data_IF_945219818120
#
_entry.id   IF_945219818120
#
_cell.length_a   1.000
_cell.length_b   1.000
_cell.length_c   1.000
_cell.angle_alpha   90.00
_cell.angle_beta   90.00
_cell.angle_gamma   90.00
#
_symmetry.space_group_name_H-M   'P 1'
#
loop_
_entity.id
_entity.type
_entity.pdbx_description
1 polymer ?
#
# COMPACT_ATOMS: atom_id res chain seq x y z
N UNK A 1 -0.08 11.95 4.05
CA UNK A 1 -1.27 12.78 5.05
C UNK A 1 -2.59 13.10 4.71
N UNK A 2 -3.29 12.86 5.40
CA UNK A 2 -4.62 13.25 5.26
C UNK A 2 -5.23 14.54 5.01
N UNK A 3 -6.28 14.95 4.45
CA UNK A 3 -6.75 15.94 4.10
C UNK A 3 -6.86 17.08 5.36
N UNK A 4 -7.54 16.23 6.29
CA UNK A 4 -8.22 16.98 7.63
C UNK A 4 -6.20 17.83 8.26
N UNK A 5 -5.42 17.02 8.28
CA UNK A 5 -4.29 17.21 8.78
C UNK A 5 -3.47 18.37 8.48
N UNK A 6 -3.99 18.84 6.69
CA UNK A 6 -3.83 20.11 6.07
C UNK A 6 -4.69 20.86 5.92
N UNK A 7 -5.38 21.11 6.98
CA UNK A 7 -6.86 21.83 7.37
C UNK A 7 -7.50 21.99 5.65
N UNK A 8 -7.86 21.37 4.81
CA UNK A 8 -7.97 21.43 3.40
C UNK A 8 -9.56 20.36 3.29
N UNK A 9 -10.30 21.00 2.54
CA UNK A 9 -11.66 20.13 1.92
C UNK A 9 -11.29 18.74 1.61
N UNK A 10 -12.59 17.98 1.90
CA UNK A 10 -11.78 16.27 1.09
C UNK A 10 -11.98 16.51 -0.20
N UNK A 11 -11.04 15.82 -0.76
CA UNK A 11 -10.31 15.68 -2.31
C UNK A 11 -9.72 16.79 -2.48
N UNK A 12 -9.66 17.68 -1.75
CA UNK A 12 -8.73 18.83 -2.46
C UNK A 12 -7.31 18.73 -2.05
N UNK A 13 -6.64 17.48 -1.37
CA UNK A 13 -5.19 16.95 -1.56
C UNK A 13 -4.97 15.18 -2.30
N UNK A 14 -4.19 15.97 -3.20
CA UNK A 14 -3.94 14.58 -4.37
C UNK A 14 -2.42 13.79 -3.24
N UNK A 15 -2.99 12.77 -3.08
CA UNK A 15 -1.61 12.08 -2.25
C UNK A 15 -0.75 11.24 -3.43
N UNK A 16 0.61 10.87 -2.87
CA UNK A 16 1.68 10.33 -3.56
C UNK A 16 2.46 9.89 -2.80
N UNK A 17 3.39 8.78 -3.41
CA UNK A 17 4.14 7.95 -2.82
C UNK A 17 5.30 8.40 -3.36
N UNK A 18 5.85 8.95 -4.80
CA UNK A 18 6.79 9.07 -5.64
C UNK A 18 6.69 10.28 -6.34
N UNK A 19 7.16 10.94 -7.15
CA UNK A 19 6.85 12.01 -7.84
C UNK A 19 7.99 12.24 -8.95
N UNK A 20 8.23 13.20 -9.32
CA UNK A 20 9.07 13.52 -11.07
C UNK A 20 10.75 14.18 -9.71
N UNK A 21 10.08 14.34 -8.32
CA UNK A 21 11.02 15.04 -7.56
C UNK A 21 12.30 14.19 -6.89
N UNK A 22 11.77 13.50 -6.13
CA UNK A 22 12.30 12.68 -5.31
C UNK A 22 12.79 10.68 -6.10
N UNK A 23 13.83 10.40 -5.29
CA UNK A 23 14.12 9.28 -5.87
C UNK A 23 12.81 8.54 -5.57
N UNK A 24 12.94 7.38 -6.69
CA UNK A 24 12.05 6.39 -7.01
C UNK A 24 12.10 5.59 -5.66
N UNK A 25 10.57 4.85 -4.85
CA UNK A 25 10.63 3.86 -4.01
C UNK A 25 11.55 2.80 -4.15
N UNK A 26 11.52 2.11 -5.36
CA UNK A 26 11.75 0.58 -5.58
C UNK A 26 13.73 1.29 -5.87
N UNK A 27 13.54 2.38 -6.37
CA UNK A 27 15.53 2.78 -6.53
C UNK A 27 15.81 2.80 -4.83
N UNK A 28 15.42 3.50 -4.15
CA UNK A 28 15.68 3.64 -2.43
C UNK A 28 15.98 2.40 -1.83
N UNK A 29 14.94 1.10 -2.34
CA UNK A 29 14.76 0.08 -1.37
C UNK A 29 16.26 -1.01 -2.32
N UNK A 30 16.88 -0.53 -3.12
CA UNK A 30 17.55 -0.98 -4.20
C UNK A 30 18.86 -0.45 -3.62
N UNK A 31 18.85 0.73 -4.02
CA UNK A 31 19.92 1.62 -2.96
C UNK A 31 20.55 1.92 -1.43
N UNK A 32 19.80 1.47 -0.81
CA UNK A 32 19.78 2.08 0.37
C UNK A 32 19.08 1.34 1.59
N UNK A 33 18.44 0.22 0.81
CA UNK A 33 17.41 -1.16 1.67
C UNK A 33 18.02 -1.97 2.86
N UNK A 34 17.61 -2.14 3.82
CA UNK A 34 18.20 -2.95 4.78
C UNK A 34 18.85 -4.30 4.05
N UNK A 35 19.69 -4.84 4.39
CA UNK A 35 20.58 -6.29 3.96
C UNK A 35 19.20 -7.01 4.16
N UNK A 36 18.49 -7.99 3.19
CA UNK A 36 17.56 -8.87 2.73
C UNK A 36 16.47 -8.00 2.04
N UNK A 37 16.66 -6.58 2.00
CA UNK A 37 15.63 -6.18 0.99
C UNK A 37 16.55 -5.53 -0.28
N UNK A 38 17.87 -5.64 -0.47
CA UNK A 38 18.90 -4.36 -0.82
C UNK A 38 19.01 -6.09 -1.71
N UNK A 39 19.16 -5.42 -3.55
CA UNK A 39 18.91 -6.42 -4.19
C UNK A 39 18.18 -8.25 -4.34
N UNK A 40 17.07 -8.10 -3.50
CA UNK A 40 16.09 -9.17 -3.49
C UNK A 40 15.37 -8.54 -3.95
N UNK A 41 14.62 -8.47 -5.58
CA UNK A 41 13.61 -8.00 -6.20
C UNK A 41 12.40 -8.25 -5.52
N UNK A 42 12.50 -9.80 -5.23
CA UNK A 42 11.12 -10.51 -4.53
C UNK A 42 10.84 -9.27 -3.52
N UNK A 43 11.25 -9.45 -2.68
CA UNK A 43 11.38 -8.61 -1.34
C UNK A 43 11.38 -7.17 -1.24
N UNK A 44 11.90 -6.47 -2.68
CA UNK A 44 11.29 -4.92 -2.55
C UNK A 44 9.78 -5.30 -3.62
N UNK A 45 9.63 -5.99 -4.42
CA UNK A 45 8.56 -5.48 -4.85
C UNK A 45 7.17 -5.86 -3.49
N UNK A 46 7.24 -6.97 -2.69
CA UNK A 46 6.65 -7.04 -1.68
C UNK A 46 6.33 -5.95 -1.17
N UNK A 47 6.96 -5.60 -0.59
CA UNK A 47 7.28 -4.07 0.23
C UNK A 47 6.69 -3.04 -0.40
N UNK A 48 7.11 -2.81 -1.99
CA UNK A 48 5.91 -2.16 -2.48
C UNK A 48 4.61 -1.75 -2.71
N UNK A 49 4.17 -3.52 -2.40
CA UNK A 49 2.76 -4.02 -2.68
C UNK A 49 1.89 -3.86 -1.42
N UNK A 50 2.65 -4.06 -0.15
CA UNK A 50 2.23 -3.53 1.14
C UNK A 50 2.09 -1.90 1.20
N UNK A 51 3.19 -1.00 0.71
CA UNK A 51 2.92 0.46 0.81
C UNK A 51 2.08 0.61 -0.50
N UNK A 52 1.73 0.14 -1.49
CA UNK A 52 0.14 0.24 -2.51
C UNK A 52 -1.08 0.22 -1.50
N UNK A 53 -1.28 -0.82 -0.76
CA UNK A 53 -2.18 -1.02 -0.28
C UNK A 53 -2.32 -0.20 1.11
N UNK A 54 -1.79 0.43 1.72
CA UNK A 54 -1.99 1.48 2.35
C UNK A 54 -2.35 3.16 1.59
N UNK A 55 -1.35 2.81 0.59
CA UNK A 55 -1.74 4.57 0.07
C UNK A 55 -2.93 4.22 -0.65
N UNK A 56 -3.55 3.18 -0.94
CA UNK A 56 -4.70 3.28 -2.35
C UNK A 56 -5.72 3.12 -1.43
N UNK A 57 -5.65 2.79 -0.19
CA UNK A 57 -7.01 2.42 0.75
C UNK A 57 -7.59 3.84 1.93
N UNK A 58 -6.13 4.52 1.53
CA UNK A 58 -6.36 5.86 2.23
C UNK A 58 -7.47 6.77 1.63
N UNK A 59 -8.46 7.41 1.87
CA UNK A 59 -9.43 7.85 0.99
C UNK A 59 -8.66 9.34 0.27
N UNK A 60 -9.68 9.89 -0.36
CA UNK A 60 -9.26 11.17 -1.58
C UNK A 60 -8.42 10.79 -2.86
N UNK A 61 -7.98 12.04 -3.55
CA UNK A 61 -7.44 11.53 -4.96
C UNK A 61 -5.45 11.30 -4.64
N UNK A 62 -5.45 10.33 -5.64
CA UNK A 62 -4.04 9.71 -5.52
C UNK A 62 -3.15 9.95 -6.93
N UNK A 63 -1.99 10.23 -7.28
CA UNK A 63 -1.36 9.98 -7.89
C UNK A 63 -0.48 9.26 -8.10
N UNK A 64 -0.51 8.37 -9.45
CA UNK A 64 0.68 7.29 -9.59
C UNK A 64 1.64 7.49 -10.22
N UNK A 65 2.77 7.95 -9.88
CA UNK A 65 3.90 8.43 -10.92
C UNK A 65 4.43 7.38 -12.11
N UNK A 66 5.15 7.63 -12.75
CA UNK A 66 5.37 6.91 -14.12
C UNK A 66 6.20 5.43 -13.88
N UNK A 67 5.49 4.42 -14.16
CA UNK A 67 5.97 2.92 -13.76
C UNK A 67 6.08 2.78 -12.18
N UNK A 68 5.40 3.77 -11.35
CA UNK A 68 5.67 3.46 -9.82
C UNK A 68 4.85 1.52 -9.85
N UNK A 69 3.44 1.51 -10.35
CA UNK A 69 2.76 0.42 -10.18
C UNK A 69 3.97 -0.76 -10.78
N UNK A 70 5.05 -0.68 -11.46
CA UNK A 70 6.18 -1.85 -11.91
C UNK A 70 7.43 -1.48 -11.29
N UNK A 71 7.39 -0.85 -10.14
CA UNK A 71 8.18 -1.00 -9.20
C UNK A 71 9.83 0.00 -10.02
N UNK A 72 9.41 0.83 -10.75
CA UNK A 72 10.54 1.59 -11.48
C UNK A 72 11.99 1.92 -10.52
N UNK A 73 13.06 1.52 -10.91
CA UNK A 73 14.21 1.50 -10.25
C UNK A 73 15.06 2.24 -10.89
N UNK A 74 14.65 3.10 -11.35
CA UNK A 74 15.69 3.92 -12.30
C UNK A 74 16.02 5.09 -11.62
N UNK A 75 17.34 5.92 -11.53
CA UNK A 75 17.53 6.61 -10.39
C UNK A 75 16.60 8.34 -11.08
N UNK A 76 16.72 9.40 -10.33
CA UNK A 76 16.21 10.40 -10.64
C UNK A 76 17.56 10.83 -11.87
N UNK A 77 18.54 10.78 -10.96
CA UNK A 77 19.60 11.42 -11.48
C UNK A 77 20.16 10.53 -12.77
N UNK A 78 19.83 9.49 -13.26
CA UNK A 78 19.95 8.93 -14.75
C UNK A 78 19.73 9.64 -15.68
N UNK A 79 20.61 10.22 -16.78
CA UNK A 79 20.71 11.50 -17.66
C UNK A 79 20.24 12.74 -17.08
N UNK A 80 20.56 12.85 -16.16
CA UNK A 80 20.36 14.20 -15.51
C UNK A 80 19.04 14.69 -14.72
N UNK A 81 18.67 14.85 -13.73
CA UNK A 81 17.57 15.24 -12.59
C UNK A 81 16.16 15.53 -13.42
N UNK A 82 16.63 16.62 -14.35
CA UNK A 82 15.37 17.17 -15.63
C UNK A 82 15.78 16.55 -16.94
N UNK A 83 16.32 15.00 -17.07
CA UNK A 83 16.52 14.34 -18.09
C UNK A 83 15.42 13.44 -18.44
N UNK A 84 15.25 13.24 -19.57
CA UNK A 84 14.46 11.69 -19.60
C UNK A 84 14.47 10.62 -19.35
N UNK A 85 13.87 9.53 -18.82
CA UNK A 85 13.95 8.85 -17.79
C UNK A 85 13.18 7.91 -19.38
N UNK A 86 14.41 6.66 -19.14
CA UNK A 86 14.11 5.16 -19.84
C UNK A 86 12.71 4.77 -19.91
N UNK A 87 11.86 4.62 -20.71
CA UNK A 87 10.70 3.27 -20.61
C UNK A 87 11.02 2.28 -19.95
N UNK A 88 10.07 1.64 -19.45
CA UNK A 88 10.53 0.49 -18.65
C UNK A 88 8.72 -0.78 -19.31
N UNK A 89 8.59 -0.82 -20.31
CA UNK A 89 7.76 -1.70 -20.24
C UNK A 89 8.18 -3.45 -20.36
N UNK A 90 8.98 -3.80 -20.33
CA UNK A 90 10.11 -4.64 -19.94
C UNK A 90 9.74 -5.42 -19.02
N UNK A 91 9.43 -4.45 -17.72
CA UNK A 91 9.37 -4.92 -16.44
C UNK A 91 8.00 -5.64 -16.40
N UNK A 92 6.97 -5.60 -17.19
CA UNK A 92 5.72 -6.50 -17.32
C UNK A 92 6.44 -8.04 -17.36
N UNK A 93 6.95 -8.23 -17.76
CA UNK A 93 7.80 -9.74 -18.36
C UNK A 93 8.36 -10.15 -17.26
N UNK A 94 8.70 -9.59 -15.92
CA UNK A 94 9.29 -9.77 -14.72
C UNK A 94 7.98 -10.33 -13.80
N UNK A 95 8.11 -11.36 -13.33
CA UNK A 95 6.80 -12.02 -12.22
C UNK A 95 6.81 -11.09 -11.18
N UNK A 96 7.84 -10.81 -10.22
CA UNK A 96 7.71 -10.21 -9.33
C UNK A 96 7.08 -8.74 -9.33
N UNK A 97 7.54 -8.27 -10.49
CA UNK A 97 6.95 -6.90 -10.78
C UNK A 97 5.66 -7.00 -11.20
N UNK A 98 5.79 -7.82 -12.33
CA UNK A 98 3.97 -8.44 -12.40
C UNK A 98 3.17 -8.37 -11.31
N UNK A 99 3.79 -9.10 -10.27
CA UNK A 99 2.68 -9.10 -8.97
C UNK A 99 2.80 -7.89 -8.76
N UNK A 100 3.57 -7.15 -8.50
CA UNK A 100 2.80 -5.51 -7.97
C UNK A 100 2.24 -4.87 -8.79
N UNK A 101 1.85 -4.96 -10.35
CA UNK A 101 1.28 -4.11 -10.86
C UNK A 101 -0.10 -4.79 -10.85
N UNK A 102 -0.27 -6.44 -10.94
CA UNK A 102 -1.65 -7.00 -10.34
C UNK A 102 -1.98 -6.72 -8.83
N UNK A 103 -1.48 -6.16 -8.37
CA UNK A 103 -1.50 -5.42 -6.37
C UNK A 103 -2.40 -4.53 -7.13
N UNK A 104 -1.63 -3.62 -7.52
CA UNK A 104 -2.13 -2.03 -7.94
C UNK A 104 -3.58 -2.36 -9.11
N UNK A 105 -3.81 -2.94 -9.65
CA UNK A 105 -4.91 -3.71 -10.51
C UNK A 105 -6.02 -3.90 -9.21
N UNK A 106 -6.21 -4.49 -8.81
CA UNK A 106 -7.19 -5.08 -7.90
C UNK A 106 -7.57 -4.03 -6.46
N UNK A 107 -6.37 -2.99 -6.10
CA UNK A 107 -6.66 -2.31 -5.17
C UNK A 107 -7.54 -0.86 -5.77
N UNK A 108 -7.39 -0.52 -7.25
CA UNK A 108 -7.61 0.32 -7.84
C UNK A 108 -9.14 0.28 -8.02
N UNK A 109 -9.29 -1.65 -9.07
CA UNK A 109 -10.76 -2.10 -8.95
C UNK A 109 -11.50 -2.35 -7.36
N UNK A 110 -10.79 -2.16 -6.37
CA UNK A 110 -11.19 -2.22 -5.09
C UNK A 110 -12.04 -0.41 -4.91
N UNK A 111 -11.15 0.07 -4.99
CA UNK A 111 -11.90 1.81 -4.80
C UNK A 111 -12.78 1.98 -5.97
N UNK A 112 -13.15 1.18 -7.13
CA UNK A 112 -14.18 2.05 -8.32
C UNK A 112 -15.12 2.02 -7.96
N UNK A 113 -15.31 0.34 -6.81
CA UNK A 113 -16.37 -0.71 -7.40
C UNK A 113 -17.26 -0.69 -5.55
N UNK A 114 -15.96 -0.16 -4.85
CA UNK A 114 -16.55 0.78 -3.60
C UNK A 114 -16.13 2.17 -3.23
N UNK A 115 -16.84 2.99 -3.83
CA UNK A 115 -16.65 4.39 -3.67
C UNK A 115 -17.23 4.54 -2.33
N UNK A 116 -18.13 4.27 -1.77
CA UNK A 116 -18.53 4.85 -0.19
C UNK A 116 -17.46 4.71 0.44
N UNK A 117 -16.78 3.53 0.53
CA UNK A 117 -15.24 4.12 1.64
C UNK A 117 -14.76 4.93 1.62
N UNK A 118 -14.27 5.88 0.32
CA UNK A 118 -13.76 6.46 -0.41
C UNK A 118 -13.90 8.18 -0.42
N UNK A 119 -15.53 7.99 0.41
CA UNK A 119 -16.40 10.14 0.45
C UNK A 119 -15.98 10.25 1.76
N UNK A 120 -16.41 11.32 1.74
CA UNK A 120 -16.44 12.10 3.24
C UNK A 120 -17.12 11.89 4.21
N UNK A 121 -17.79 10.76 3.99
CA UNK A 121 -18.63 10.60 5.10
C UNK A 121 -18.13 8.70 5.80
N UNK A 122 -17.34 8.45 4.88
CA UNK A 122 -16.43 6.65 5.67
C UNK A 122 -15.85 7.52 7.02
N UNK A 123 -16.19 6.34 7.97
CA UNK A 123 -15.44 6.27 9.32
C UNK A 123 -13.90 5.64 8.78
N UNK A 124 -13.13 6.73 8.79
CA UNK A 124 -11.78 6.15 8.14
C UNK A 124 -10.84 6.37 9.62
N UNK A 125 -10.12 4.85 9.89
CA UNK A 125 -9.21 5.19 11.06
C UNK A 125 -7.63 4.32 10.67
N UNK A 126 -6.67 4.39 10.76
CA UNK A 126 -5.58 4.25 10.72
C UNK A 126 -4.36 3.91 12.27
N UNK A 127 -3.82 2.89 12.45
CA UNK A 127 -2.35 2.60 12.92
C UNK A 127 -1.62 2.76 12.13
N UNK A 128 -0.62 3.96 11.81
CA UNK A 128 0.60 4.09 11.30
C UNK A 128 1.59 5.00 11.27
N UNK A 129 1.34 5.42 12.44
CA UNK A 129 2.24 6.88 12.81
C UNK A 129 3.02 5.81 13.77
N UNK A 130 3.95 6.93 14.27
CA UNK A 130 5.48 6.42 15.08
C UNK A 130 4.75 6.00 16.26
N UNK A 131 5.57 4.56 16.67
CA UNK A 131 4.95 3.60 17.61
C UNK A 131 6.11 2.03 17.29
N UNK A 132 5.76 1.26 18.11
CA UNK A 132 6.55 -0.19 17.79
C UNK A 132 5.71 -0.46 16.42
N UNK A 133 6.81 -0.57 15.87
CA UNK A 133 6.65 -1.74 14.04
C UNK A 133 6.54 -3.32 14.75
N UNK A 134 6.72 -3.48 16.10
CA UNK A 134 5.92 -5.11 16.00
C UNK A 134 4.64 -5.08 16.53
N UNK A 135 3.62 -3.93 16.58
CA UNK A 135 2.31 -3.39 16.75
C UNK A 135 1.89 -3.89 15.65
N UNK A 136 2.32 -3.98 14.66
CA UNK A 136 1.87 -3.93 13.63
C UNK A 136 1.10 -2.74 12.37
N UNK A 137 0.62 -2.46 11.31
CA UNK A 137 -0.43 -1.35 10.42
C UNK A 137 -1.49 -2.16 10.32
N UNK A 138 -2.20 -0.81 10.66
CA UNK A 138 -3.71 -0.93 10.10
C UNK A 138 -4.15 -0.12 9.65
N UNK A 139 -5.14 -0.09 8.47
CA UNK A 139 -5.89 0.54 8.54
C UNK A 139 -7.63 -0.31 8.80
N UNK A 140 -8.28 0.93 8.88
CA UNK A 140 -10.09 0.41 8.82
C UNK A 140 -10.37 1.36 8.46
N UNK A 141 -12.08 0.68 7.70
CA UNK A 141 -12.64 1.91 7.28
C UNK A 141 -14.14 1.31 7.41
N UNK A 142 -15.56 2.05 7.66
CA UNK A 142 -16.66 1.72 7.62
C UNK A 142 -17.33 2.87 6.91
N UNK A 143 -18.22 2.57 6.12
CA UNK A 143 -19.63 3.32 5.36
C UNK A 143 -20.67 2.57 5.10
N UNK A 144 -21.74 3.19 6.00
CA UNK A 144 -22.80 2.10 6.16
C UNK A 144 -22.85 0.84 7.08
N UNK A 145 -23.02 -0.30 6.09
CA UNK A 145 -22.96 -1.64 6.80
C UNK A 145 -21.76 -2.33 6.07
N UNK A 146 -21.12 -1.51 5.55
CA UNK A 146 -19.72 -2.46 5.24
C UNK A 146 -18.29 -1.84 5.72
N UNK A 147 -17.39 -2.52 6.21
CA UNK A 147 -16.32 -2.38 6.04
C UNK A 147 -15.05 -3.40 5.78
N UNK A 148 -13.78 -2.11 5.32
CA UNK A 148 -13.01 -3.07 5.31
C UNK A 148 -11.36 -2.97 6.44
N UNK A 149 -10.32 -3.70 6.18
CA UNK A 149 -9.89 -3.44 7.11
C UNK A 149 -8.05 -3.87 6.18
N UNK A 150 -7.45 -2.86 6.71
CA UNK A 150 -6.07 -3.75 5.25
C UNK A 150 -5.12 -3.66 7.28
N UNK A 151 -4.08 -4.66 6.98
CA UNK A 151 -3.20 -5.34 7.88
C UNK A 151 -1.91 -5.20 6.93
N UNK A 152 -0.53 -4.75 7.52
CA UNK A 152 0.34 -5.19 6.97
C UNK A 152 1.54 -5.06 8.06
N UNK A 153 2.49 -5.86 7.40
CA UNK A 153 4.16 -6.26 8.38
C UNK A 153 4.91 -5.60 7.56
N UNK A 154 5.51 -4.38 8.23
CA UNK A 154 6.46 -3.82 7.86
C UNK A 154 8.02 -4.13 8.38
N UNK A 155 7.87 -5.17 9.41
CA UNK A 155 8.88 -5.36 9.82
C UNK A 155 9.95 -6.17 8.93
N UNK A 156 10.86 -7.08 9.42
CA UNK A 156 12.00 -7.95 8.60
C UNK A 156 11.66 -9.27 8.78
N UNK A 157 10.95 -9.51 9.35
CA UNK A 157 10.49 -11.33 10.25
C UNK A 157 9.29 -11.10 10.03
N UNK A 158 8.66 -12.53 9.69
CA UNK A 158 7.15 -13.18 10.12
C UNK A 158 6.66 -12.59 11.18
N UNK A 159 5.68 -11.90 11.64
CA UNK A 159 4.78 -11.38 13.07
C UNK A 159 3.87 -11.86 12.73
N UNK A 160 3.04 -12.05 13.82
CA UNK A 160 1.35 -12.31 14.09
C UNK A 160 1.01 -11.04 15.31
N UNK A 161 -0.02 -9.90 14.31
CA UNK A 161 -0.91 -9.26 14.66
C UNK A 161 -1.88 -9.54 15.44
N UNK A 162 -3.22 -8.65 16.31
CA UNK A 162 -3.56 -8.89 16.90
C UNK A 162 -4.77 -7.69 16.40
N UNK A 163 -5.68 -7.62 15.57
CA UNK A 163 -6.13 -6.28 14.68
C UNK A 163 -7.89 -6.51 15.47
N UNK A 164 -8.11 -5.24 16.15
CA UNK A 164 -9.69 -4.65 16.31
C UNK A 164 -10.29 -4.61 14.93
N UNK A 165 -11.40 -5.59 14.86
CA UNK A 165 -12.45 -5.71 13.91
C UNK A 165 -13.08 -4.55 13.79
N UNK A 166 -14.46 -3.95 13.18
CA UNK A 166 -15.52 -3.21 12.67
C UNK A 166 -16.24 -3.84 13.02
N UNK A 167 -16.11 -5.22 13.02
CA UNK A 167 -17.59 -6.23 13.63
C UNK A 167 -17.20 -7.50 13.70
N UNK A 168 -18.09 -8.51 14.32
CA UNK A 168 -17.68 -9.90 14.58
C UNK A 168 -18.49 -10.22 13.30
N UNK A 169 -18.09 -11.38 12.58
CA UNK A 169 -18.35 -11.66 11.36
C UNK A 169 -18.04 -12.55 10.04
N UNK A 170 -18.64 -12.88 9.27
CA UNK A 170 -17.38 -13.68 7.90
C UNK A 170 -16.93 -12.48 7.65
N UNK A 171 -15.80 -12.14 6.78
CA UNK A 171 -14.90 -11.46 6.17
C UNK A 171 -14.15 -11.94 4.97
N UNK A 172 -14.03 -11.71 4.05
CA UNK A 172 -13.59 -12.21 2.65
C UNK A 172 -12.03 -11.10 2.53
N UNK A 173 -11.53 -12.20 2.17
CA UNK A 173 -9.90 -11.77 1.59
C UNK A 173 -10.29 -10.71 0.17
N UNK A 174 -9.78 -9.74 -0.36
CA UNK A 174 -10.55 -9.31 -1.45
C UNK A 174 -9.34 -9.56 -2.72
N UNK A 175 -8.13 -10.31 -2.40
CA UNK A 175 -7.49 -10.69 -3.28
C UNK A 175 -7.63 -12.73 -3.69
N UNK A 176 -7.97 -13.24 -2.42
CA UNK A 176 -8.21 -14.79 -3.00
C UNK A 176 -9.54 -14.97 -2.95
N UNK A 177 -10.35 -14.06 -2.57
CA UNK A 177 -12.14 -14.35 -2.26
C UNK A 177 -12.22 -15.53 -0.96
N UNK A 178 -10.73 -15.41 -0.31
CA UNK A 178 -11.06 -16.76 1.22
C UNK A 178 -11.98 -15.88 1.95
N UNK A 179 -13.21 -17.07 2.49
CA UNK A 179 -13.53 -16.36 4.17
C UNK A 179 -13.18 -16.61 5.11
N UNK A 180 -13.06 -15.66 5.96
CA UNK A 180 -12.59 -16.17 7.31
C UNK A 180 -13.57 -15.37 8.82
N UNK A 181 -13.94 -16.27 9.34
CA UNK A 181 -14.95 -15.95 10.42
C UNK A 181 -13.73 -15.38 11.84
N UNK A 182 -14.27 -13.69 12.04
CA UNK A 182 -14.00 -14.03 12.96
C UNK A 182 -14.92 -12.74 14.73
N UNK A 183 -14.24 -12.87 16.00
CA UNK A 183 -15.30 -12.34 16.53
C UNK A 183 -14.40 -10.36 16.68
N UNK A 184 -14.64 -10.01 17.68
CA UNK A 184 -14.06 -8.81 18.26
C UNK A 184 -12.52 -8.36 17.19
N UNK A 185 -11.90 -9.68 17.81
CA UNK A 185 -10.36 -9.21 16.79
C UNK A 185 -9.72 -10.19 16.34
N UNK A 186 -9.29 -10.15 15.30
CA UNK A 186 -8.40 -11.22 14.21
C UNK A 186 -7.16 -10.77 14.47
N UNK A 187 -6.70 -12.38 14.96
CA UNK A 187 -4.94 -13.06 14.72
C UNK A 187 -4.51 -13.37 12.93
N UNK A 188 -3.67 -12.39 13.01
CA UNK A 188 -3.07 -12.98 11.66
C UNK A 188 -1.48 -12.94 11.64
N UNK A 189 -1.29 -13.59 10.85
CA UNK A 189 0.59 -13.91 10.87
C UNK A 189 0.86 -13.66 9.35
N UNK A 190 1.70 -12.75 9.22
CA UNK A 190 2.27 -12.41 7.64
C UNK A 190 3.60 -12.54 7.85
N UNK A 191 4.12 -13.03 6.87
CA UNK A 191 5.25 -12.90 6.63
C UNK A 191 6.08 -11.32 6.64
N UNK A 192 7.30 -10.95 6.25
CA UNK A 192 7.96 -10.07 6.08
C UNK A 192 7.17 -9.22 4.81
N UNK A 193 6.88 -7.88 5.30
CA UNK A 193 6.52 -7.02 4.04
C UNK A 193 5.69 -7.50 3.58
N UNK A 194 4.49 -8.32 3.97
CA UNK A 194 3.23 -8.70 3.20
C UNK A 194 1.97 -8.09 3.86
N UNK A 195 0.78 -8.05 3.45
CA UNK A 195 -0.45 -7.15 3.88
C UNK A 195 -1.48 -8.48 3.97
#
# INVERSE_FOLDING_TARGET
GLWTGKNMKFGAYVGFMESHDEERNAYRQKAYGQEGVKGNLEMMMKRLELNAAFFLTVPGPKMIWQFGELGYDVSIEDGGRTGKKPTKWEYLDVPERKALYDTYCGLIAFRRDNPEFFDADAEFSWTVGAGDWDDGRFITCTAGSKSFVVVGNFTDEEKTFTVSMPSAGTWTNHFDNTDLYTGDNLSVTLPAGEF
#
